data_IF_015664537570
#
_entry.id   IF_015664537570
#
_cell.length_a   1.000
_cell.length_b   1.000
_cell.length_c   1.000
_cell.angle_alpha   90.00
_cell.angle_beta   90.00
_cell.angle_gamma   90.00
#
_symmetry.space_group_name_H-M   'P 1'
#
loop_
_entity.id
_entity.type
_entity.pdbx_description
1 polymer ?
#
# COMPACT_ATOMS: atom_id res chain seq x y z
N UNK A 1 -38.22 -28.64 42.79
CA UNK A 1 -37.53 -28.34 41.41
C UNK A 1 -36.44 -27.39 41.78
N UNK A 2 -35.25 -28.09 41.37
CA UNK A 2 -33.99 -27.34 41.20
C UNK A 2 -33.79 -27.05 40.25
N UNK A 3 -33.79 -25.85 39.85
CA UNK A 3 -32.73 -25.82 38.25
C UNK A 3 -31.15 -25.64 38.50
N UNK A 4 -30.61 -26.19 37.54
CA UNK A 4 -29.10 -25.60 37.49
C UNK A 4 -28.98 -24.35 37.16
N UNK A 5 -28.06 -23.43 37.21
CA UNK A 5 -27.51 -22.44 37.32
C UNK A 5 -26.88 -22.78 36.12
N UNK A 6 -26.56 -22.35 34.68
CA UNK A 6 -24.80 -22.43 34.06
C UNK A 6 -24.97 -21.13 33.86
N UNK A 7 -23.52 -20.43 34.25
CA UNK A 7 -22.61 -19.75 34.48
C UNK A 7 -22.67 -19.49 32.65
N UNK A 8 -22.88 -18.32 32.47
CA UNK A 8 -22.37 -17.43 31.34
C UNK A 8 -21.21 -16.87 30.96
N UNK A 9 -20.25 -17.98 30.52
CA UNK A 9 -18.67 -17.59 30.52
C UNK A 9 -18.93 -16.66 29.17
N UNK A 10 -18.27 -15.45 29.35
CA UNK A 10 -18.07 -14.44 28.41
C UNK A 10 -17.67 -15.05 26.99
N UNK A 11 -18.59 -14.85 26.16
CA UNK A 11 -17.78 -15.46 24.85
C UNK A 11 -16.37 -14.82 24.68
N UNK A 12 -15.41 -15.34 24.83
CA UNK A 12 -14.00 -15.30 24.40
C UNK A 12 -14.22 -14.62 22.74
N UNK A 13 -13.97 -13.51 22.77
CA UNK A 13 -13.73 -12.73 21.51
C UNK A 13 -12.96 -13.63 20.21
N UNK A 14 -14.24 -14.08 19.61
CA UNK A 14 -13.33 -14.65 18.23
C UNK A 14 -11.86 -13.98 17.68
N UNK A 15 -10.91 -15.03 17.26
CA UNK A 15 -10.01 -14.02 16.29
C UNK A 15 -10.56 -13.18 15.49
N UNK A 16 -11.05 -12.07 15.19
CA UNK A 16 -11.66 -10.91 14.36
C UNK A 16 -11.14 -11.39 12.79
N UNK A 17 -12.11 -12.65 12.25
CA UNK A 17 -12.15 -12.94 10.89
C UNK A 17 -12.98 -11.52 10.55
N UNK A 18 -11.99 -11.79 9.49
CA UNK A 18 -12.10 -10.24 8.47
C UNK A 18 -13.47 -9.79 8.46
N UNK A 19 -13.66 -8.64 8.80
CA UNK A 19 -15.35 -8.55 8.85
C UNK A 19 -14.99 -7.25 8.02
N UNK A 20 -16.23 -7.53 6.42
CA UNK A 20 -15.56 -6.93 5.82
C UNK A 20 -16.03 -5.27 6.47
N UNK A 21 -14.86 -4.92 6.03
CA UNK A 21 -14.31 -3.03 7.14
C UNK A 21 -15.62 -2.25 6.40
N UNK A 22 -16.57 -1.82 7.03
CA UNK A 22 -17.31 -0.57 6.43
C UNK A 22 -16.61 0.17 5.48
N UNK A 23 -16.93 0.78 4.34
CA UNK A 23 -16.10 1.53 3.48
C UNK A 23 -14.75 2.79 4.40
N UNK A 24 -15.96 3.02 5.58
CA UNK A 24 -15.11 3.99 6.26
C UNK A 24 -13.92 3.14 6.94
N UNK A 25 -14.16 2.42 7.76
CA UNK A 25 -13.34 1.57 8.23
C UNK A 25 -11.92 1.13 7.33
N UNK A 26 -12.58 0.77 6.27
CA UNK A 26 -10.79 0.51 5.47
C UNK A 26 -10.30 1.85 4.95
N UNK A 27 -11.29 2.95 4.63
CA UNK A 27 -9.98 4.00 4.37
C UNK A 27 -9.10 4.45 5.72
N UNK A 28 -9.78 4.33 6.98
CA UNK A 28 -8.97 4.44 7.93
C UNK A 28 -8.21 3.58 8.33
N UNK A 29 -7.80 2.11 7.75
CA UNK A 29 -7.03 1.13 8.09
C UNK A 29 -5.54 1.59 6.64
N UNK A 30 -5.68 2.12 5.84
CA UNK A 30 -5.30 2.52 4.48
C UNK A 30 -4.23 3.86 4.98
N UNK A 31 -4.74 5.05 5.82
CA UNK A 31 -4.23 5.87 6.28
C UNK A 31 -3.46 5.74 7.75
N UNK A 32 -3.99 5.00 8.37
CA UNK A 32 -3.04 4.24 9.39
C UNK A 32 -2.43 3.29 9.51
N UNK A 33 -1.85 2.86 7.95
CA UNK A 33 -0.50 1.83 7.70
C UNK A 33 0.46 2.72 7.04
N UNK A 34 -0.56 3.82 6.66
CA UNK A 34 0.82 5.22 6.15
C UNK A 34 1.13 5.99 7.16
N UNK A 35 0.66 5.79 8.49
CA UNK A 35 1.28 6.53 9.58
C UNK A 35 2.52 6.23 10.36
N UNK A 36 3.63 6.62 10.58
CA UNK A 36 4.78 5.96 11.56
C UNK A 36 4.94 5.47 12.31
N UNK A 37 3.87 5.24 13.36
CA UNK A 37 3.38 4.89 14.60
C UNK A 37 3.04 4.10 15.05
N UNK A 38 4.09 2.52 14.66
CA UNK A 38 3.54 1.66 15.23
C UNK A 38 4.89 0.67 15.92
N UNK A 39 5.79 1.32 16.36
CA UNK A 39 7.35 0.71 16.77
C UNK A 39 7.59 1.34 18.00
N UNK A 40 6.64 2.06 19.07
CA UNK A 40 6.94 2.91 20.31
C UNK A 40 5.62 2.60 20.97
N UNK A 41 5.49 1.28 21.94
CA UNK A 41 5.07 0.97 23.11
C UNK A 41 5.16 0.08 23.71
N UNK A 42 6.76 0.12 24.64
CA UNK A 42 7.76 -0.61 25.45
C UNK A 42 8.75 0.54 26.48
N UNK A 43 8.31 1.21 27.05
CA UNK A 43 8.89 1.71 28.02
C UNK A 43 9.23 3.49 28.21
N UNK A 44 8.74 3.61 29.68
CA UNK A 44 9.16 4.98 30.69
C UNK A 44 10.41 5.99 29.89
N UNK A 45 9.73 7.16 29.57
CA UNK A 45 10.97 7.91 29.32
C UNK A 45 11.23 9.05 27.87
N UNK A 46 10.40 10.07 27.98
CA UNK A 46 10.83 11.49 26.99
C UNK A 46 11.40 11.09 25.42
N UNK A 47 10.90 10.75 25.21
CA UNK A 47 11.19 10.71 23.28
C UNK A 47 9.95 11.14 22.26
N UNK A 48 10.17 12.38 22.35
CA UNK A 48 9.10 12.91 21.42
C UNK A 48 9.38 12.22 19.84
N UNK A 49 8.59 12.04 18.79
CA UNK A 49 7.73 11.14 17.83
C UNK A 49 8.97 12.23 16.48
N UNK A 50 10.52 11.63 16.84
CA UNK A 50 11.63 12.16 15.90
C UNK A 50 10.46 11.61 14.88
N UNK A 51 10.21 13.02 13.48
CA UNK A 51 10.09 12.64 12.32
C UNK A 51 11.33 12.22 11.27
N UNK A 52 10.99 10.95 11.65
CA UNK A 52 12.17 10.10 10.27
C UNK A 52 11.78 10.98 9.14
N UNK A 53 12.66 11.04 8.37
CA UNK A 53 12.96 11.90 6.97
C UNK A 53 11.88 10.79 6.35
N UNK A 54 10.64 11.35 6.18
CA UNK A 54 10.06 11.09 5.43
C UNK A 54 10.58 11.16 3.75
N UNK A 55 10.84 10.00 3.47
CA UNK A 55 11.42 9.75 2.13
C UNK A 55 10.87 10.64 1.08
N UNK A 56 11.60 11.72 0.71
CA UNK A 56 10.52 12.89 0.03
C UNK A 56 10.59 11.72 -2.01
N UNK A 57 9.36 11.15 -2.03
CA UNK A 57 8.50 10.91 -3.05
C UNK A 57 8.88 11.61 -4.43
N UNK A 58 9.11 12.93 -4.15
CA UNK A 58 9.25 13.98 -5.30
C UNK A 58 10.77 13.29 -5.93
N UNK A 59 10.41 13.49 -7.26
CA UNK A 59 11.73 13.12 -8.16
C UNK A 59 12.96 14.31 -7.98
N UNK A 60 12.37 15.43 -7.53
CA UNK A 60 13.22 16.03 -6.95
C UNK A 60 14.45 15.71 -5.91
N UNK A 61 14.10 14.89 -5.27
CA UNK A 61 14.56 14.05 -3.91
C UNK A 61 14.85 12.96 -4.07
N UNK A 62 15.36 12.07 -5.68
CA UNK A 62 15.46 10.73 -5.57
C UNK A 62 16.74 11.25 -6.55
N UNK A 63 17.86 9.98 -5.98
CA UNK A 63 19.12 9.76 -6.67
C UNK A 63 19.03 9.55 -8.07
N UNK A 64 19.89 10.20 -8.46
CA UNK A 64 19.98 10.14 -10.74
C UNK A 64 20.28 8.64 -10.68
N UNK A 65 21.13 7.51 -9.79
CA UNK A 65 20.84 6.70 -9.80
C UNK A 65 19.65 5.73 -10.38
N UNK A 66 18.58 5.41 -8.68
CA UNK A 66 18.13 5.47 -8.87
C UNK A 66 16.65 5.59 -9.51
N UNK A 67 16.62 6.69 -9.70
CA UNK A 67 15.64 7.39 -11.11
C UNK A 67 16.47 6.70 -12.72
N UNK A 68 17.18 6.60 -12.82
CA UNK A 68 17.52 5.65 -14.06
C UNK A 68 17.72 4.54 -14.26
N UNK A 69 17.75 3.59 -13.34
CA UNK A 69 17.35 2.19 -13.05
C UNK A 69 16.07 2.33 -13.18
N UNK A 70 14.94 3.09 -12.50
CA UNK A 70 13.63 2.99 -12.97
C UNK A 70 13.09 3.57 -14.04
N UNK A 71 13.84 4.22 -14.91
CA UNK A 71 13.48 4.41 -16.56
C UNK A 71 13.80 3.31 -17.12
N UNK A 72 14.60 2.59 -16.90
CA UNK A 72 15.60 1.76 -17.53
C UNK A 72 14.22 0.41 -17.11
N UNK A 73 13.74 0.09 -16.45
CA UNK A 73 12.84 -0.72 -16.23
C UNK A 73 11.31 -0.38 -16.95
N UNK A 74 10.95 0.47 -16.52
CA UNK A 74 9.45 1.22 -17.64
C UNK A 74 9.67 0.94 -19.00
N UNK A 75 11.14 1.74 -20.06
CA UNK A 75 11.43 0.96 -21.17
C UNK A 75 11.19 -0.42 -21.01
N UNK A 76 12.28 -1.17 -20.58
CA UNK A 76 11.94 -2.44 -21.10
C UNK A 76 10.46 -2.90 -20.70
N UNK A 77 9.65 -2.58 -19.97
CA UNK A 77 8.29 -2.81 -19.73
C UNK A 77 7.12 -2.49 -20.66
N UNK A 78 7.77 -0.96 -21.56
CA UNK A 78 6.98 -0.56 -22.22
C UNK A 78 7.14 -1.10 -23.59
N UNK A 79 9.11 -1.86 -24.00
CA UNK A 79 9.46 -2.60 -25.01
C UNK A 79 8.42 -4.26 -24.84
N UNK A 80 8.46 -4.76 -23.69
CA UNK A 80 7.36 -5.89 -23.15
C UNK A 80 6.15 -5.56 -23.95
N UNK A 81 5.22 -4.50 -23.83
CA UNK A 81 3.95 -4.53 -23.90
C UNK A 81 3.89 -4.67 -25.16
N UNK A 82 4.40 -3.05 -25.75
CA UNK A 82 4.60 -3.50 -27.56
C UNK A 82 4.86 -4.41 -28.31
N UNK A 83 5.58 -5.45 -27.63
CA UNK A 83 5.67 -6.76 -28.35
C UNK A 83 4.39 -7.97 -28.36
N UNK A 84 4.06 -7.94 -27.18
CA UNK A 84 2.54 -8.62 -26.79
C UNK A 84 1.18 -7.54 -27.85
N UNK A 85 1.53 -6.61 -27.70
CA UNK A 85 -0.13 -6.12 -28.49
C UNK A 85 0.46 -6.30 -30.08
N UNK A 86 1.93 -6.25 -30.51
CA UNK A 86 2.13 -6.24 -32.23
C UNK A 86 1.99 -7.67 -32.49
N UNK A 87 2.51 -8.69 -31.33
CA UNK A 87 2.02 -9.89 -31.47
C UNK A 87 0.45 -10.23 -31.57
N UNK A 88 -0.37 -9.74 -31.34
CA UNK A 88 -1.79 -10.10 -30.95
C UNK A 88 -2.28 -9.01 -32.38
N UNK A 89 -2.06 -8.68 -33.17
CA UNK A 89 -1.41 -7.42 -34.44
C UNK A 89 -2.30 -6.18 -34.36
N UNK A 90 -2.51 -5.41 -32.74
CA UNK A 90 -3.10 -4.92 -32.61
C UNK A 90 -1.43 -3.50 -32.58
N UNK A 91 -1.98 -2.60 -33.65
CA UNK A 91 0.08 -1.43 -33.87
C UNK A 91 -0.83 -0.12 -33.57
N UNK A 92 -0.05 0.27 -32.68
CA UNK A 92 -0.30 1.83 -32.31
C UNK A 92 0.30 2.49 -33.91
N UNK A 93 -0.87 3.29 -33.95
CA UNK A 93 0.26 4.26 -35.80
C UNK A 93 0.74 5.62 -34.66
N UNK A 94 1.71 5.20 -34.12
CA UNK A 94 2.12 6.72 -33.50
C UNK A 94 2.26 7.84 -34.52
N UNK A 95 2.16 7.38 -36.24
CA UNK A 95 2.16 8.37 -37.59
C UNK A 95 1.17 9.06 -37.29
N UNK A 96 -0.41 8.80 -36.23
CA UNK A 96 -0.96 9.77 -36.84
C UNK A 96 -1.52 10.81 -35.28
N UNK A 97 0.30 10.60 -34.15
CA UNK A 97 0.08 11.59 -33.10
C UNK A 97 1.39 12.39 -33.72
N UNK A 98 1.96 12.31 -34.38
CA UNK A 98 3.27 13.49 -34.91
C UNK A 98 2.37 14.48 -35.72
N UNK A 99 1.57 14.79 -36.08
CA UNK A 99 0.94 14.87 -37.62
C UNK A 99 0.61 16.37 -36.61
N UNK A 100 1.66 17.12 -36.44
CA UNK A 100 1.16 18.42 -35.53
C UNK A 100 2.17 19.56 -36.14
#
# INVERSE_FOLDING_TARGET
>A
SRSPQAEEGSPGKPPAMETPLFPSTFIDSILRENDPSATAAGGDGSTEPQPQPEKCLSVACLDKNELNDHLDTIDSNLDNLQTMLTTHGFSVDTSALLDV
#
